data_IF_364203012228
#
_entry.id   IF_364203012228
#
_cell.length_a   1.000
_cell.length_b   1.000
_cell.length_c   1.000
_cell.angle_alpha   90.00
_cell.angle_beta   90.00
_cell.angle_gamma   90.00
#
_symmetry.space_group_name_H-M   'P 1'
#
loop_
_entity.id
_entity.type
_entity.pdbx_description
1 polymer ?
#
# COMPACT_ATOMS: atom_id res chain seq x y z
N UNK A 1 -23.37 52.43 14.27
CA UNK A 1 -22.73 50.87 14.60
C UNK A 1 -21.50 50.64 14.28
N UNK A 2 -21.11 50.70 15.12
CA UNK A 2 -19.26 49.93 15.59
C UNK A 2 -19.58 48.50 16.12
N UNK A 3 -18.65 47.49 15.32
CA UNK A 3 -18.11 46.11 15.32
C UNK A 3 -16.53 46.37 16.62
N UNK A 4 -17.19 46.44 17.46
CA UNK A 4 -15.71 45.89 18.43
C UNK A 4 -15.83 44.43 18.55
N UNK A 5 -15.21 43.64 18.02
CA UNK A 5 -14.92 42.03 17.84
C UNK A 5 -14.26 42.07 19.05
N UNK A 6 -14.81 41.47 20.31
CA UNK A 6 -14.24 40.52 21.10
C UNK A 6 -13.49 39.95 21.03
N UNK A 7 -11.92 39.98 21.11
CA UNK A 7 -11.14 38.68 20.71
C UNK A 7 -11.24 37.88 22.13
N UNK A 8 -12.32 36.82 22.17
CA UNK A 8 -12.56 35.62 22.47
C UNK A 8 -10.91 34.69 22.65
N UNK A 9 -10.68 34.96 23.68
CA UNK A 9 -9.43 34.33 24.42
C UNK A 9 -9.39 32.71 24.16
N UNK A 10 -10.25 32.08 23.00
CA UNK A 10 -10.03 31.04 22.88
C UNK A 10 -8.65 29.98 23.62
N UNK A 11 -8.54 29.94 24.58
CA UNK A 11 -7.60 29.59 25.41
C UNK A 11 -7.33 27.82 24.69
N UNK A 12 -6.39 27.65 24.01
CA UNK A 12 -6.35 26.81 22.84
C UNK A 12 -6.05 25.19 24.02
N UNK A 13 -7.06 24.70 24.38
CA UNK A 13 -6.46 23.77 25.46
C UNK A 13 -6.00 22.64 24.78
N UNK A 14 -4.69 21.92 24.95
CA UNK A 14 -4.00 20.91 25.25
C UNK A 14 -3.61 20.94 23.08
N UNK A 15 -2.74 21.63 23.64
CA UNK A 15 -1.52 21.44 22.41
C UNK A 15 -1.10 20.07 23.29
N UNK A 16 -1.59 18.45 22.96
CA UNK A 16 -0.86 17.29 23.29
C UNK A 16 0.53 17.60 22.82
N UNK A 17 1.41 17.39 23.14
CA UNK A 17 2.83 17.56 22.29
C UNK A 17 2.62 16.20 22.21
N UNK A 18 2.47 15.50 21.14
CA UNK A 18 2.80 13.67 21.06
C UNK A 18 4.26 13.82 21.20
N UNK A 19 4.57 12.57 22.63
CA UNK A 19 5.92 12.91 22.44
C UNK A 19 6.98 12.21 21.12
N UNK A 20 8.34 12.95 21.05
CA UNK A 20 8.57 12.85 19.91
C UNK A 20 9.01 10.95 20.21
N UNK A 21 9.23 10.49 21.24
CA UNK A 21 9.19 8.94 21.26
C UNK A 21 7.77 8.19 20.08
N UNK A 22 6.61 8.51 20.67
CA UNK A 22 5.57 8.03 19.52
C UNK A 22 5.82 8.49 18.07
N UNK A 23 6.31 9.76 17.55
CA UNK A 23 6.56 9.75 16.37
C UNK A 23 7.34 9.21 15.66
N UNK A 24 8.79 8.56 16.55
CA UNK A 24 9.37 7.59 16.13
C UNK A 24 9.15 6.66 15.70
N UNK A 25 8.41 6.00 17.13
CA UNK A 25 7.31 4.84 16.74
C UNK A 25 6.69 4.17 15.77
N UNK A 26 5.79 5.33 15.37
CA UNK A 26 5.09 5.34 14.21
C UNK A 26 5.97 5.24 12.86
N UNK A 27 7.00 6.14 12.55
CA UNK A 27 7.73 6.10 11.81
C UNK A 27 8.59 4.84 11.16
N UNK A 28 8.38 4.53 12.22
CA UNK A 28 9.43 2.75 12.28
C UNK A 28 8.54 1.67 11.40
N UNK A 29 7.52 1.68 12.55
CA UNK A 29 6.23 1.14 12.18
C UNK A 29 5.76 0.91 10.49
N UNK A 30 6.07 2.12 10.28
CA UNK A 30 5.52 2.58 8.55
C UNK A 30 6.62 1.82 7.69
N UNK A 31 7.74 2.50 8.13
CA UNK A 31 9.01 1.61 7.48
C UNK A 31 9.26 0.21 7.27
N UNK A 32 8.26 -0.36 8.96
CA UNK A 32 8.89 -1.63 8.57
C UNK A 32 7.80 -2.10 7.55
N UNK A 33 6.32 -1.64 7.76
CA UNK A 33 5.06 -2.21 6.84
C UNK A 33 5.82 -1.79 5.29
N UNK A 34 6.36 -0.72 4.99
CA UNK A 34 6.52 -0.62 4.01
C UNK A 34 7.47 -1.98 3.35
N UNK A 35 8.51 -2.10 4.48
CA UNK A 35 9.44 -3.16 3.37
C UNK A 35 8.40 -4.25 3.44
N UNK A 36 8.00 -5.13 4.34
CA UNK A 36 6.96 -5.69 4.14
C UNK A 36 6.22 -5.72 2.72
N UNK A 37 5.88 -4.76 2.71
CA UNK A 37 4.12 -4.68 1.23
C UNK A 37 5.62 -5.05 0.23
N UNK A 38 6.90 -4.35 0.24
CA UNK A 38 7.90 -4.53 -0.86
C UNK A 38 8.59 -5.35 -1.38
N UNK A 39 8.85 -6.84 0.12
CA UNK A 39 9.23 -8.21 -0.04
C UNK A 39 7.93 -8.50 -0.79
N UNK A 40 6.22 -8.44 0.01
CA UNK A 40 5.42 -9.32 -0.94
C UNK A 40 5.18 -9.01 -2.54
N UNK A 41 5.34 -7.94 -2.99
CA UNK A 41 5.63 -7.39 -4.48
C UNK A 41 7.07 -8.17 -4.88
N UNK A 42 7.88 -8.68 -4.20
CA UNK A 42 9.02 -8.47 -4.94
C UNK A 42 8.65 -10.24 -5.40
N UNK A 43 8.38 -11.09 -4.71
CA UNK A 43 8.37 -12.55 -4.50
C UNK A 43 7.06 -12.58 -5.63
N UNK A 44 5.67 -12.34 -5.71
CA UNK A 44 4.80 -11.60 -6.63
C UNK A 44 5.42 -11.66 -7.57
N UNK A 45 6.48 -10.84 -8.36
CA UNK A 45 7.00 -10.23 -9.24
C UNK A 45 8.69 -11.57 -9.87
N UNK A 46 8.43 -12.18 -8.99
CA UNK A 46 9.57 -13.23 -9.59
C UNK A 46 8.88 -14.65 -9.97
N UNK A 47 7.29 -14.77 -9.39
CA UNK A 47 6.54 -15.99 -9.54
C UNK A 47 5.61 -15.83 -10.96
N UNK A 48 5.32 -14.26 -11.22
CA UNK A 48 4.60 -14.01 -12.27
C UNK A 48 5.78 -14.37 -13.43
N UNK A 49 7.08 -13.61 -13.06
CA UNK A 49 7.97 -13.93 -14.27
C UNK A 49 8.58 -15.13 -14.47
N UNK A 50 8.68 -16.26 -13.70
CA UNK A 50 8.46 -17.42 -13.81
C UNK A 50 7.45 -18.68 -14.63
N UNK A 51 6.15 -18.13 -13.91
CA UNK A 51 5.28 -18.22 -14.97
C UNK A 51 4.89 -17.60 -16.49
N UNK A 52 5.47 -16.48 -16.92
CA UNK A 52 5.60 -16.40 -17.65
C UNK A 52 6.77 -17.26 -18.95
N UNK A 53 7.67 -17.55 -18.34
CA UNK A 53 8.78 -18.49 -18.73
C UNK A 53 8.31 -19.59 -19.31
N UNK A 54 6.77 -20.34 -18.37
CA UNK A 54 6.67 -21.90 -18.58
C UNK A 54 5.34 -22.00 -18.82
N UNK A 55 4.71 -20.82 -19.22
CA UNK A 55 3.20 -20.83 -19.62
C UNK A 55 3.56 -20.78 -21.26
N UNK A 56 2.12 -21.45 -21.63
CA UNK A 56 1.76 -21.35 -24.10
C UNK A 56 1.24 -20.06 -23.36
N UNK A 57 1.28 -20.11 -25.04
CA UNK A 57 0.55 -18.29 -25.18
C UNK A 57 -1.05 -18.26 -25.12
N UNK A 58 -1.69 -19.02 -24.72
CA UNK A 58 -2.87 -19.32 -24.15
C UNK A 58 -2.97 -18.49 -22.78
N UNK A 59 -2.38 -19.44 -22.05
CA UNK A 59 -2.09 -19.60 -20.48
C UNK A 59 -1.65 -17.60 -20.42
N UNK A 60 -1.05 -17.54 -20.82
CA UNK A 60 0.05 -16.05 -20.52
C UNK A 60 -0.96 -15.05 -21.06
N UNK A 61 -1.94 -14.96 -22.54
CA UNK A 61 -2.87 -14.39 -22.32
C UNK A 61 -3.91 -13.91 -21.44
N UNK A 62 -4.12 -15.57 -20.80
CA UNK A 62 -5.26 -15.13 -19.54
C UNK A 62 -4.82 -14.74 -18.60
N UNK A 63 -3.95 -14.81 -18.19
CA UNK A 63 -2.36 -14.04 -16.87
C UNK A 63 -2.67 -12.98 -17.31
N UNK A 64 -1.94 -12.10 -18.68
CA UNK A 64 -2.23 -10.67 -18.49
C UNK A 64 -3.58 -10.10 -18.57
N UNK A 65 -4.94 -10.44 -18.91
CA UNK A 65 -6.23 -10.31 -19.02
C UNK A 65 -6.40 -10.36 -17.53
N UNK A 66 -6.20 -11.13 -16.77
CA UNK A 66 -6.40 -11.39 -15.28
C UNK A 66 -5.54 -10.16 -14.65
N UNK A 67 -4.32 -9.90 -14.79
CA UNK A 67 -3.64 -8.95 -13.80
C UNK A 67 -4.36 -7.39 -14.72
N UNK A 68 -4.68 -7.22 -15.99
CA UNK A 68 -5.07 -5.99 -16.37
C UNK A 68 -6.40 -5.62 -15.93
N UNK A 69 -7.17 -6.44 -15.55
CA UNK A 69 -8.55 -6.15 -14.84
C UNK A 69 -8.45 -6.25 -13.42
N UNK A 70 -7.39 -6.16 -12.71
CA UNK A 70 -7.20 -6.16 -11.22
C UNK A 70 -7.94 -4.71 -10.49
N UNK A 71 -8.01 -4.34 -9.84
CA UNK A 71 -8.40 -3.05 -8.90
C UNK A 71 -7.33 -3.12 -8.61
N UNK A 72 -6.17 -3.60 -7.78
CA UNK A 72 -5.10 -3.15 -6.84
C UNK A 72 -4.04 -3.63 -7.20
N UNK A 73 -2.85 -3.84 -7.05
CA UNK A 73 -1.65 -4.14 -7.29
C UNK A 73 -1.65 -5.55 -6.42
N UNK A 74 -1.97 -5.49 -5.02
CA UNK A 74 -1.97 -6.33 -4.64
C UNK A 74 -2.89 -8.05 -5.16
N UNK A 75 -4.24 -7.16 -5.33
CA UNK A 75 -5.29 -8.13 -6.60
C UNK A 75 -4.40 -8.87 -8.04
N UNK A 76 -3.62 -8.03 -8.18
CA UNK A 76 -2.93 -8.27 -9.24
C UNK A 76 -1.72 -9.17 -9.42
N UNK A 77 -1.36 -8.98 -8.15
CA UNK A 77 -0.45 -9.96 -7.66
C UNK A 77 -0.55 -11.40 -7.00
N UNK A 78 -2.06 -11.10 -6.38
CA UNK A 78 -2.65 -12.68 -5.85
C UNK A 78 -2.68 -13.00 -7.23
N UNK A 79 -3.46 -12.90 -8.12
CA UNK A 79 -3.81 -13.46 -9.54
C UNK A 79 -3.00 -14.32 -10.08
N UNK A 80 -1.88 -13.17 -9.73
CA UNK A 80 -0.62 -14.25 -10.90
C UNK A 80 -0.01 -15.18 -10.00
N UNK A 81 -0.14 -15.29 -9.07
CA UNK A 81 0.52 -16.46 -7.40
C UNK A 81 -0.47 -17.64 -7.67
N UNK A 82 -1.97 -16.72 -7.85
CA UNK A 82 -3.01 -18.29 -7.78
C UNK A 82 -3.44 -18.72 -8.83
N UNK A 83 -3.32 -18.34 -9.79
CA UNK A 83 -2.69 -19.77 -11.41
C UNK A 83 -2.23 -21.04 -11.16
N UNK A 84 -2.85 -22.17 -10.86
CA UNK A 84 -2.01 -23.55 -10.82
C UNK A 84 -1.56 -24.15 -11.92
N UNK A 85 -1.92 -23.88 -12.68
CA UNK A 85 -1.75 -24.57 -14.10
C UNK A 85 -0.21 -23.58 -14.61
N UNK A 86 0.93 -24.00 -14.59
CA UNK A 86 1.92 -24.19 -15.44
C UNK A 86 3.03 -24.66 -14.20
#
# INVERSE_FOLDING_TARGET
>A
MTYVAATDRTTIGGEGEVPGDQLQHLQQEVQHEAQHEAQQYRRAIYALIEKIRHCGDEELQELLRSIRNADSLAEATEKAVALKYC
#
